data_IF_386166736106
#
_entry.id   IF_386166736106
#
_cell.length_a   1.000
_cell.length_b   1.000
_cell.length_c   1.000
_cell.angle_alpha   90.00
_cell.angle_beta   90.00
_cell.angle_gamma   90.00
#
_symmetry.space_group_name_H-M   'P 1'
#
loop_
_entity.id
_entity.type
_entity.pdbx_description
1 polymer ?
#
# COMPACT_ATOMS: atom_id res chain seq x y z
N UNK A 1 16.32 10.29 27.15
CA UNK A 1 14.57 9.76 26.11
C UNK A 1 13.64 8.96 27.41
N UNK A 2 11.97 9.75 26.77
CA UNK A 2 11.27 9.38 27.89
C UNK A 2 11.14 8.07 27.98
N UNK A 3 10.30 7.13 28.55
CA UNK A 3 10.42 5.36 28.39
C UNK A 3 8.71 5.04 27.86
N UNK A 4 8.48 5.77 27.64
CA UNK A 4 7.21 5.55 27.14
C UNK A 4 6.87 5.56 25.94
N UNK A 5 7.72 6.05 24.52
CA UNK A 5 7.42 6.12 22.94
C UNK A 5 6.68 4.97 22.83
N UNK A 6 5.94 5.74 21.84
CA UNK A 6 4.62 5.00 20.84
C UNK A 6 5.60 4.41 19.47
N UNK A 7 5.86 3.75 19.06
CA UNK A 7 6.09 3.40 17.86
C UNK A 7 4.85 3.33 16.75
N UNK A 8 4.88 4.07 15.80
CA UNK A 8 3.61 3.43 15.10
C UNK A 8 4.30 3.46 13.57
N UNK A 9 3.84 2.46 13.07
CA UNK A 9 4.62 1.28 11.91
C UNK A 9 2.85 1.79 11.00
N UNK A 10 3.13 1.90 9.99
CA UNK A 10 2.27 1.94 8.96
C UNK A 10 3.36 1.96 7.32
N UNK A 11 2.48 0.95 6.76
CA UNK A 11 3.29 -0.03 5.22
C UNK A 11 2.28 -0.44 4.82
N UNK A 12 2.18 -0.37 3.55
CA UNK A 12 1.76 -1.60 2.63
C UNK A 12 1.73 -3.13 2.90
N UNK A 13 0.73 -3.88 2.49
CA UNK A 13 0.64 -4.93 2.62
C UNK A 13 1.57 -5.85 1.37
N UNK A 14 2.55 -6.62 1.68
CA UNK A 14 3.56 -7.35 0.60
C UNK A 14 2.50 -7.79 -0.49
N UNK A 15 1.65 -7.36 -1.03
CA UNK A 15 0.98 -7.85 -1.91
C UNK A 15 0.42 -7.18 -3.45
N UNK A 16 0.35 -7.39 -4.31
CA UNK A 16 0.17 -6.32 -5.93
C UNK A 16 -1.18 -5.65 -5.32
N UNK A 17 -1.12 -4.62 -5.67
CA UNK A 17 -2.14 -3.43 -5.65
C UNK A 17 -3.36 -3.91 -6.93
N UNK A 18 -4.34 -3.58 -6.02
CA UNK A 18 -5.53 -3.52 -7.48
C UNK A 18 -5.56 -2.35 -7.86
N UNK A 19 -6.14 -2.73 -9.29
CA UNK A 19 -6.44 -1.44 -10.13
C UNK A 19 -8.03 -1.34 -10.14
N UNK A 20 -8.83 -0.35 -10.00
CA UNK A 20 -10.20 -0.20 -10.22
C UNK A 20 -10.78 0.97 -11.08
N UNK A 21 -11.58 0.72 -11.80
CA UNK A 21 -12.29 1.91 -12.13
C UNK A 21 -14.11 2.00 -11.55
N UNK A 22 -13.96 3.49 -10.92
CA UNK A 22 -14.67 3.87 -10.37
C UNK A 22 -15.96 4.50 -11.07
N UNK A 23 -16.95 4.04 -11.22
CA UNK A 23 -17.86 5.02 -12.21
C UNK A 23 -19.59 5.62 -11.00
N UNK A 24 -20.27 5.86 -11.80
CA UNK A 24 -21.41 5.71 -10.93
C UNK A 24 -22.35 4.93 -10.38
N UNK A 25 -22.45 3.38 -11.42
CA UNK A 25 -22.59 2.27 -11.20
C UNK A 25 -22.00 1.39 -10.55
N UNK A 26 -20.79 1.88 -10.00
CA UNK A 26 -19.79 0.89 -8.71
C UNK A 26 -18.67 0.98 -9.70
N UNK A 27 -17.78 -0.01 -8.76
CA UNK A 27 -16.41 -0.17 -9.43
C UNK A 27 -15.94 -1.86 -10.12
N UNK A 28 -15.18 -1.36 -11.60
CA UNK A 28 -14.85 -2.60 -11.81
C UNK A 28 -13.29 -2.58 -11.32
N UNK A 29 -12.42 -3.76 -11.08
CA UNK A 29 -11.37 -4.51 -11.18
C UNK A 29 -10.94 -4.46 -12.50
N UNK A 30 -10.06 -4.42 -12.89
CA UNK A 30 -9.06 -3.93 -14.44
C UNK A 30 -7.83 -4.88 -14.79
N UNK A 31 -7.16 -5.28 -12.74
CA UNK A 31 -6.41 -6.12 -12.79
C UNK A 31 -5.29 -5.32 -11.21
N UNK A 32 -3.98 -6.08 -11.52
CA UNK A 32 -2.84 -5.69 -10.71
C UNK A 32 -2.05 -5.25 -11.13
N UNK A 33 -1.41 -4.42 -10.42
CA UNK A 33 0.62 -3.96 -10.68
C UNK A 33 0.84 -4.87 -9.78
N UNK A 34 1.87 -4.98 -10.41
CA UNK A 34 3.13 -6.12 -9.94
C UNK A 34 3.99 -5.34 -9.22
N UNK A 35 4.30 -5.61 -7.84
CA UNK A 35 4.80 -4.95 -6.95
C UNK A 35 6.11 -6.38 -6.03
N UNK A 36 6.13 -7.02 -6.94
CA UNK A 36 7.49 -7.89 -5.93
C UNK A 36 8.44 -7.22 -5.34
N UNK A 37 9.18 -6.39 -5.88
CA UNK A 37 10.18 -5.58 -5.31
C UNK A 37 9.63 -5.09 -4.49
N UNK A 38 8.88 -4.21 -4.17
CA UNK A 38 8.36 -3.88 -2.65
C UNK A 38 8.04 -4.85 -1.60
N UNK A 39 7.26 -5.61 -2.38
CA UNK A 39 6.83 -6.58 -1.50
C UNK A 39 7.82 -7.46 -0.83
N UNK A 40 8.68 -7.47 -1.67
CA UNK A 40 10.00 -8.14 -0.88
C UNK A 40 10.75 -7.24 0.37
N UNK A 41 10.65 -5.82 -0.11
CA UNK A 41 11.78 -4.86 1.15
C UNK A 41 10.74 -4.42 2.12
N UNK A 42 9.48 -5.03 2.26
CA UNK A 42 8.09 -4.77 3.09
C UNK A 42 8.34 -6.17 3.65
N UNK A 43 8.71 -7.25 3.16
CA UNK A 43 8.75 -8.14 4.25
C UNK A 43 9.51 -8.53 4.92
N UNK A 44 10.93 -8.19 4.48
CA UNK A 44 12.35 -7.94 5.45
C UNK A 44 12.03 -7.12 6.02
N UNK A 45 11.09 -6.00 6.11
CA UNK A 45 11.29 -5.26 7.39
C UNK A 45 10.24 -5.37 8.33
N UNK A 46 9.39 -6.08 7.78
CA UNK A 46 8.41 -7.13 8.88
C UNK A 46 9.74 -7.91 9.80
N UNK A 47 10.05 -9.13 8.77
CA UNK A 47 11.10 -9.86 9.88
C UNK A 47 11.88 -9.00 10.61
N UNK A 48 12.48 -7.64 10.44
CA UNK A 48 13.42 -7.00 11.38
C UNK A 48 12.59 -6.71 12.87
N UNK A 49 11.34 -6.21 12.36
CA UNK A 49 10.17 -5.72 13.32
C UNK A 49 9.78 -6.91 14.25
N UNK A 50 9.83 -8.06 13.58
CA UNK A 50 9.34 -9.04 14.54
C UNK A 50 10.91 -9.72 14.78
N UNK A 51 11.95 -9.70 14.89
CA UNK A 51 13.21 -10.28 15.47
C UNK A 51 13.29 -8.89 17.10
N UNK A 52 13.09 -7.35 16.85
CA UNK A 52 13.21 -6.43 17.74
C UNK A 52 11.70 -6.73 19.03
N UNK A 53 10.62 -7.58 18.91
CA UNK A 53 9.47 -7.88 19.28
C UNK A 53 9.64 -8.96 20.20
N UNK A 54 10.83 -9.81 19.66
CA UNK A 54 10.90 -11.59 20.16
C UNK A 54 12.75 -11.11 21.24
N UNK A 55 13.01 -9.79 21.01
CA UNK A 55 14.23 -9.73 22.35
C UNK A 55 13.50 -9.11 23.14
N UNK A 56 12.15 -8.60 22.99
CA UNK A 56 11.63 -7.71 24.24
C UNK A 56 11.52 -6.22 24.50
N UNK A 57 12.24 -5.58 23.39
CA UNK A 57 12.25 -4.16 23.12
C UNK A 57 10.96 -3.69 22.62
N UNK A 58 10.07 -4.24 21.86
CA UNK A 58 8.66 -3.60 21.49
C UNK A 58 7.41 -4.98 21.78
N UNK A 59 6.27 -4.33 22.10
CA UNK A 59 5.21 -5.03 22.51
C UNK A 59 4.12 -4.67 21.40
N UNK A 60 3.70 -5.35 21.12
CA UNK A 60 2.32 -4.88 19.90
C UNK A 60 1.03 -4.27 20.91
N UNK A 61 0.73 -3.10 20.56
CA UNK A 61 -0.77 -2.69 21.82
C UNK A 61 -1.66 -3.19 20.88
N UNK A 62 -1.34 -2.57 19.36
CA UNK A 62 -3.09 -2.55 18.31
C UNK A 62 -2.24 -2.58 17.29
N UNK A 63 -3.20 -3.37 15.78
CA UNK A 63 -2.94 -3.36 14.46
C UNK A 63 -4.28 -3.00 14.06
N UNK A 64 -4.58 -2.80 12.74
CA UNK A 64 -5.19 -2.30 12.21
C UNK A 64 -4.84 -2.44 10.38
N UNK A 65 -5.79 -3.23 10.02
CA UNK A 65 -5.47 -3.15 8.61
C UNK A 65 -7.12 -2.01 7.91
N UNK A 66 -6.61 -1.43 6.47
CA UNK A 66 -7.15 -0.49 5.88
C UNK A 66 -6.93 -0.33 4.62
N UNK A 67 -7.21 0.11 3.58
CA UNK A 67 -7.10 0.36 1.98
C UNK A 67 -6.53 2.09 2.05
N UNK A 68 -5.65 2.16 1.40
CA UNK A 68 -5.55 3.50 1.00
C UNK A 68 -5.83 3.58 -0.79
N UNK A 69 -6.29 4.29 -1.16
CA UNK A 69 -7.54 4.59 -2.19
C UNK A 69 -7.11 5.49 -3.13
N UNK A 70 -6.04 5.72 -3.86
CA UNK A 70 -5.57 6.51 -5.26
C UNK A 70 -6.42 6.96 -6.23
N UNK A 71 -7.02 8.09 -6.53
CA UNK A 71 -7.75 8.30 -7.42
C UNK A 71 -7.32 9.19 -8.44
N UNK A 72 -7.32 9.07 -9.83
CA UNK A 72 -6.80 9.78 -10.70
C UNK A 72 -8.09 9.47 -12.05
N UNK A 73 -7.85 10.94 -12.60
CA UNK A 73 -9.11 11.63 -13.19
C UNK A 73 -8.90 11.02 -14.51
N UNK A 74 -7.52 10.60 -14.89
CA UNK A 74 -7.33 9.36 -16.00
C UNK A 74 -6.02 8.58 -16.07
N UNK A 75 -5.80 7.50 -16.87
CA UNK A 75 -5.05 6.71 -17.14
C UNK A 75 -3.12 7.56 -16.88
N UNK A 76 -3.38 8.63 -18.20
CA UNK A 76 -2.27 9.38 -18.47
C UNK A 76 -1.96 10.00 -16.74
N UNK A 77 -3.04 10.76 -15.99
CA UNK A 77 -2.69 11.28 -14.63
C UNK A 77 -1.92 10.23 -13.97
N UNK A 78 -2.64 8.80 -13.87
CA UNK A 78 -1.91 7.79 -13.19
C UNK A 78 -0.44 7.80 -13.83
N UNK A 79 -0.36 7.55 -14.80
CA UNK A 79 0.92 7.40 -15.22
C UNK A 79 2.09 8.65 -14.76
N UNK A 80 1.69 9.84 -15.10
CA UNK A 80 2.54 10.86 -14.39
C UNK A 80 2.76 11.52 -13.06
N UNK A 81 1.44 10.72 -12.25
CA UNK A 81 2.13 10.42 -10.74
C UNK A 81 3.30 9.66 -10.83
N UNK A 82 3.11 8.33 -11.00
CA UNK A 82 4.09 7.28 -10.86
C UNK A 82 5.30 7.32 -11.73
N UNK A 83 5.53 8.78 -12.72
CA UNK A 83 6.48 9.18 -13.08
C UNK A 83 7.39 10.32 -12.10
N UNK A 84 6.52 10.89 -11.54
CA UNK A 84 6.61 11.96 -10.72
C UNK A 84 7.24 11.41 -9.09
N UNK A 85 6.66 10.02 -9.00
CA UNK A 85 7.22 9.57 -7.50
C UNK A 85 8.08 8.06 -7.98
N UNK A 86 9.30 8.28 -9.05
CA UNK A 86 10.48 7.61 -9.92
C UNK A 86 9.78 6.27 -9.23
N UNK A 87 8.57 5.52 -9.68
CA UNK A 87 7.91 4.73 -9.25
C UNK A 87 8.63 3.18 -9.90
N UNK A 88 9.34 2.73 -10.08
CA UNK A 88 10.27 1.38 -10.61
C UNK A 88 9.22 0.28 -10.86
N UNK A 89 8.45 -0.15 -10.26
CA UNK A 89 7.33 -0.98 -11.40
C UNK A 89 6.64 -0.84 -12.58
N UNK A 90 6.84 -2.04 -13.06
CA UNK A 90 6.41 -2.17 -14.85
C UNK A 90 4.60 -2.20 -14.80
N UNK A 91 3.97 -1.49 -15.77
CA UNK A 91 2.35 -1.63 -15.63
C UNK A 91 2.15 -2.66 -16.74
N UNK A 92 1.45 -3.83 -16.86
CA UNK A 92 1.43 -4.30 -17.75
C UNK A 92 0.66 -3.71 -19.00
N UNK A 93 0.88 -3.68 -20.21
CA UNK A 93 0.11 -3.10 -21.68
C UNK A 93 -1.08 -3.29 -21.59
N UNK A 94 -1.31 -4.99 -21.10
CA UNK A 94 -2.82 -4.92 -20.81
C UNK A 94 -3.53 -4.10 -19.75
N UNK A 95 -3.16 -4.22 -19.01
CA UNK A 95 -3.91 -3.14 -17.73
C UNK A 95 -4.16 -2.19 -18.02
N UNK A 96 -3.12 -1.35 -18.66
CA UNK A 96 -3.22 0.20 -19.40
C UNK A 96 -4.58 -0.23 -20.96
N UNK A 97 -4.29 -1.07 -21.13
CA UNK A 97 -5.77 -1.07 -22.29
C UNK A 97 -6.91 -1.16 -21.44
N UNK A 98 -7.32 -2.31 -20.76
CA UNK A 98 -8.78 -2.37 -19.99
C UNK A 98 -9.03 -1.04 -19.34
N UNK A 99 -8.07 -0.50 -18.38
CA UNK A 99 -8.32 0.49 -18.05
C UNK A 99 -9.01 1.15 -18.85
N UNK A 100 -7.91 1.96 -20.01
CA UNK A 100 -8.52 3.20 -21.04
C UNK A 100 -9.85 2.81 -21.57
N UNK A 101 -10.27 1.42 -21.57
CA UNK A 101 -11.57 0.66 -22.23
C UNK A 101 -12.83 1.24 -21.06
N UNK A 102 -12.44 0.65 -19.95
CA UNK A 102 -13.87 0.78 -18.86
C UNK A 102 -13.77 2.23 -18.13
N UNK A 103 -12.50 3.44 -18.57
CA UNK A 103 -12.87 4.60 -18.32
C UNK A 103 -13.50 5.34 -19.33
N UNK A 104 -14.24 5.07 -20.37
CA UNK A 104 -15.06 5.52 -21.50
C UNK A 104 -16.40 6.12 -20.84
N UNK A 105 -16.51 5.94 -20.11
CA UNK A 105 -17.79 6.46 -19.06
C UNK A 105 -17.61 7.40 -18.88
N UNK A 106 -18.23 8.57 -19.01
CA UNK A 106 -18.13 10.21 -18.29
C UNK A 106 -18.70 9.74 -16.98
N UNK A 107 -17.36 10.68 -16.57
CA UNK A 107 -17.48 10.49 -14.87
C UNK A 107 -16.29 9.80 -14.50
N UNK A 108 -16.01 8.62 -15.28
CA UNK A 108 -15.13 7.42 -14.32
C UNK A 108 -13.80 8.27 -13.50
N UNK A 109 -13.28 7.23 -13.18
CA UNK A 109 -11.69 7.58 -12.21
C UNK A 109 -11.01 6.30 -12.10
N UNK A 110 -9.91 6.24 -12.64
CA UNK A 110 -8.79 5.16 -11.84
C UNK A 110 -8.44 5.51 -10.34
N UNK A 111 -9.03 4.09 -9.58
CA UNK A 111 -8.69 4.23 -8.55
C UNK A 111 -7.23 3.07 -8.48
N UNK A 112 -6.53 3.00 -7.75
CA UNK A 112 -5.02 2.30 -7.40
C UNK A 112 -5.38 1.86 -5.91
N UNK A 113 -5.71 0.87 -5.27
CA UNK A 113 -5.94 0.00 -3.77
C UNK A 113 -5.30 -0.16 -3.70
N UNK A 114 -4.47 0.00 -2.46
CA UNK A 114 -3.51 -0.62 -1.88
C UNK A 114 -3.94 -1.36 -0.39
N UNK A 115 -3.64 -2.06 0.29
CA UNK A 115 -3.97 -2.63 1.13
C UNK A 115 -2.87 -2.08 2.04
N UNK A 116 -2.95 -1.35 3.62
CA UNK A 116 -1.76 -1.24 4.24
C UNK A 116 -2.62 -1.96 5.97
N UNK A 117 -1.03 -1.87 6.26
CA UNK A 117 -1.54 -1.82 8.17
C UNK A 117 -0.91 -0.97 8.71
N UNK A 118 -1.43 -0.58 9.78
CA UNK A 118 -1.16 0.32 11.05
C UNK A 118 -0.63 -0.67 12.24
N UNK A 119 0.14 -0.65 12.66
CA UNK A 119 0.76 -1.29 13.97
C UNK A 119 0.95 -0.52 15.16
N UNK A 120 0.70 -0.05 16.12
CA UNK A 120 0.97 0.63 17.21
C UNK A 120 1.86 -0.31 18.48
N UNK A 121 3.08 0.13 18.18
CA UNK A 121 4.13 -0.61 19.67
C UNK A 121 4.69 -0.15 20.78
N UNK A 122 4.85 -0.20 21.63
CA UNK A 122 5.25 0.09 22.74
C UNK A 122 6.62 -0.55 22.89
N UNK A 123 7.51 0.69 23.27
CA UNK A 123 8.82 0.38 24.01
C UNK A 123 8.50 0.03 25.19
N UNK A 124 9.52 -1.53 25.80
CA UNK A 124 9.81 -2.18 26.74
C UNK A 124 10.69 -1.48 27.76
N UNK A 125 10.96 -1.05 28.73
CA UNK A 125 11.95 -0.67 29.58
C UNK A 125 13.17 -2.35 29.60
N UNK A 126 14.03 -1.97 29.61
CA UNK A 126 15.19 -2.37 29.49
C UNK A 126 15.11 -3.15 31.19
N UNK A 127 15.02 -4.47 30.96
CA UNK A 127 15.02 -5.53 32.12
C UNK A 127 16.05 -4.94 33.55
N UNK A 128 15.41 -4.20 34.68
CA UNK A 128 17.00 -3.75 35.19
C UNK A 128 17.67 -4.84 36.41
#
# INVERSE_FOLDING_TARGET
MRPHGVLIDIHPQPEDPRVEIVGRDGSISVGRVDWTVDSRVIRDARKRLAAVQREGLFRLERRRMFEFRMYHDSVDAWLEYRRDRDTTSVIPARLLRAARREMRAEGSRLVVVERARASALRRMNAPS
#
